data_IF_417030854165
#
_entry.id   IF_417030854165
#
_cell.length_a   1.000
_cell.length_b   1.000
_cell.length_c   1.000
_cell.angle_alpha   90.00
_cell.angle_beta   90.00
_cell.angle_gamma   90.00
#
_symmetry.space_group_name_H-M   'P 1'
#
loop_
_entity.id
_entity.type
_entity.pdbx_description
1 polymer ?
#
# COMPACT_ATOMS: atom_id res chain seq x y z
N UNK A 1 -15.30 -30.75 -11.89
CA UNK A 1 -15.69 -29.66 -11.08
C UNK A 1 -13.88 -28.58 -11.07
N UNK A 2 -13.31 -29.75 -10.45
CA UNK A 2 -11.60 -29.43 -10.62
C UNK A 2 -10.96 -28.48 -11.31
N UNK A 3 -11.31 -28.49 -12.78
CA UNK A 3 -10.74 -27.79 -13.93
C UNK A 3 -11.59 -26.43 -13.56
N UNK A 4 -12.22 -25.82 -13.04
CA UNK A 4 -13.50 -24.36 -12.78
C UNK A 4 -12.54 -23.96 -11.66
N UNK A 5 -12.81 -24.58 -10.56
CA UNK A 5 -11.52 -24.55 -9.29
C UNK A 5 -10.48 -23.66 -9.36
N UNK A 6 -9.51 -24.41 -10.33
CA UNK A 6 -8.63 -24.17 -11.05
C UNK A 6 -8.52 -23.22 -11.44
N UNK A 7 -8.96 -22.75 -12.82
CA UNK A 7 -9.45 -21.27 -13.72
C UNK A 7 -9.80 -20.51 -12.53
N UNK A 8 -10.31 -20.85 -11.59
CA UNK A 8 -10.85 -19.68 -10.63
C UNK A 8 -9.78 -19.25 -9.65
N UNK A 9 -8.78 -19.93 -9.00
CA UNK A 9 -7.96 -19.68 -8.34
C UNK A 9 -6.37 -19.01 -9.64
N UNK A 10 -7.09 -19.50 -10.65
CA UNK A 10 -5.44 -18.65 -11.58
C UNK A 10 -5.94 -17.00 -12.23
N UNK A 11 -7.58 -17.19 -12.07
CA UNK A 11 -7.88 -15.70 -12.50
C UNK A 11 -7.36 -14.77 -11.06
N UNK A 12 -7.99 -15.45 -9.56
CA UNK A 12 -7.73 -14.49 -8.46
C UNK A 12 -6.36 -14.02 -8.11
N UNK A 13 -5.66 -15.34 -8.80
CA UNK A 13 -3.95 -14.73 -8.62
C UNK A 13 -3.56 -14.12 -9.39
N UNK A 14 -3.90 -13.54 -10.60
CA UNK A 14 -3.58 -12.63 -11.02
C UNK A 14 -4.22 -11.21 -10.81
N UNK A 15 -5.83 -11.10 -10.28
CA UNK A 15 -6.06 -10.21 -9.87
C UNK A 15 -5.20 -9.65 -8.29
N UNK A 16 -4.55 -10.57 -7.59
CA UNK A 16 -4.31 -10.08 -6.71
C UNK A 16 -2.58 -9.86 -6.81
N UNK A 17 -2.20 -10.12 -7.94
CA UNK A 17 -0.95 -9.46 -8.65
C UNK A 17 -0.82 -8.69 -9.27
N UNK A 18 -2.04 -7.91 -9.84
CA UNK A 18 -2.28 -7.01 -9.99
C UNK A 18 -2.55 -5.72 -9.11
N UNK A 19 -3.30 -6.00 -8.40
CA UNK A 19 -3.33 -4.95 -6.84
C UNK A 19 -1.80 -5.10 -6.22
N UNK A 20 -1.26 -6.00 -5.83
CA UNK A 20 -0.15 -6.06 -4.92
C UNK A 20 1.09 -4.76 -6.10
N UNK A 21 0.94 -5.34 -7.28
CA UNK A 21 1.84 -4.15 -8.06
C UNK A 21 1.44 -2.22 -8.16
N UNK A 22 -0.11 -2.42 -7.49
CA UNK A 22 -1.11 -1.08 -7.43
C UNK A 22 -0.35 -1.01 -6.49
N UNK A 23 -0.48 -1.77 -5.13
CA UNK A 23 -0.07 -1.45 -3.73
C UNK A 23 1.39 -0.55 -3.65
N UNK A 24 2.29 -1.52 -4.25
CA UNK A 24 3.54 -0.49 -4.26
C UNK A 24 3.72 0.67 -4.84
N UNK A 25 3.16 0.86 -5.82
CA UNK A 25 3.12 2.12 -6.74
C UNK A 25 2.59 3.15 -5.96
N UNK A 26 1.22 2.76 -5.16
CA UNK A 26 1.09 3.64 -4.30
C UNK A 26 1.38 4.23 -3.11
N UNK A 27 2.10 3.10 -2.63
CA UNK A 27 2.83 3.26 -0.93
C UNK A 27 3.66 4.12 -1.27
N UNK A 28 4.67 3.84 -2.58
CA UNK A 28 6.04 4.79 -3.03
C UNK A 28 5.06 6.07 -3.16
N UNK A 29 4.35 6.80 -4.19
CA UNK A 29 3.81 7.92 -4.30
C UNK A 29 3.31 8.60 -2.89
N UNK A 30 2.92 7.97 -1.50
CA UNK A 30 2.23 8.10 -0.54
C UNK A 30 3.90 8.48 0.51
N UNK A 31 4.46 7.76 0.29
CA UNK A 31 5.80 8.20 1.10
C UNK A 31 6.53 9.56 0.52
N UNK A 32 6.56 9.49 -1.20
CA UNK A 32 7.13 10.99 -1.54
C UNK A 32 5.91 12.03 -0.96
N UNK A 33 4.94 11.79 -1.18
CA UNK A 33 3.96 12.63 -0.56
C UNK A 33 4.31 13.37 0.78
N UNK A 34 4.27 11.89 1.71
CA UNK A 34 5.11 12.53 3.12
C UNK A 34 6.50 12.95 3.15
N UNK A 35 7.31 12.92 2.67
CA UNK A 35 8.89 13.65 2.26
C UNK A 35 8.48 15.22 2.02
N UNK A 36 7.36 15.43 0.74
CA UNK A 36 6.85 16.88 0.36
C UNK A 36 6.37 17.55 1.29
N UNK A 37 5.52 17.51 2.22
CA UNK A 37 4.66 17.80 3.18
C UNK A 37 5.65 18.15 4.81
N UNK A 38 6.60 17.11 4.94
CA UNK A 38 7.66 16.88 5.96
C UNK A 38 8.41 18.24 5.39
N UNK A 39 8.63 18.56 4.26
CA UNK A 39 9.60 19.70 3.78
C UNK A 39 9.01 20.78 4.08
N UNK A 40 7.92 20.87 3.59
CA UNK A 40 6.64 22.22 3.75
C UNK A 40 6.38 22.51 5.17
N UNK A 41 6.34 21.25 5.96
CA UNK A 41 6.16 22.02 7.40
C UNK A 41 7.75 22.45 7.80
N UNK A 42 8.63 21.75 7.86
CA UNK A 42 10.05 22.29 8.16
C UNK A 42 10.35 23.90 7.89
N UNK A 43 9.64 24.11 6.32
CA UNK A 43 9.88 25.64 6.19
C UNK A 43 8.76 26.62 7.11
N UNK A 44 7.52 26.22 6.93
CA UNK A 44 6.34 27.22 7.34
C UNK A 44 7.10 27.11 9.25
N UNK A 45 7.87 26.25 9.80
CA UNK A 45 8.52 26.71 11.25
C UNK A 45 9.37 27.46 11.08
N UNK A 46 10.28 27.37 10.23
CA UNK A 46 11.13 28.56 9.91
C UNK A 46 10.95 29.61 9.85
N UNK A 47 10.08 30.05 8.94
CA UNK A 47 8.82 31.28 8.62
C UNK A 47 8.39 31.39 10.05
N UNK A 48 8.25 30.50 10.91
CA UNK A 48 7.34 31.42 12.52
C UNK A 48 6.09 31.32 12.15
N UNK A 49 5.14 30.70 11.06
CA UNK A 49 3.88 30.10 10.73
C UNK A 49 3.53 28.94 11.88
N UNK A 50 2.51 29.37 12.45
CA UNK A 50 1.64 28.09 12.67
C UNK A 50 1.34 26.97 12.02
N UNK A 51 1.94 26.30 13.06
CA UNK A 51 2.12 24.76 12.29
C UNK A 51 1.24 23.49 13.02
N UNK A 52 0.54 23.47 13.97
CA UNK A 52 0.12 22.93 14.82
C UNK A 52 -1.16 21.78 13.60
N UNK A 53 -1.69 22.36 12.54
CA UNK A 53 -2.74 21.39 11.72
C UNK A 53 -1.76 20.93 10.62
N UNK A 54 -0.54 21.48 10.16
CA UNK A 54 0.30 20.49 9.61
C UNK A 54 0.96 19.39 9.85
N UNK A 55 1.49 19.66 11.06
CA UNK A 55 2.18 18.62 12.04
C UNK A 55 0.66 17.48 12.01
N UNK A 56 -0.34 17.48 12.42
CA UNK A 56 -1.28 16.80 12.24
C UNK A 56 -1.63 16.25 10.77
N UNK A 57 -1.22 17.00 9.68
CA UNK A 57 -1.49 16.21 8.57
C UNK A 57 -0.36 15.37 8.11
N UNK A 58 0.84 15.90 8.19
CA UNK A 58 2.12 14.47 8.26
C UNK A 58 1.94 13.40 9.30
N UNK A 59 1.46 13.67 10.75
CA UNK A 59 1.32 12.23 11.67
C UNK A 59 -0.05 11.19 10.84
N UNK A 60 -0.76 12.46 10.39
CA UNK A 60 -2.16 11.18 9.82
C UNK A 60 -1.35 10.65 8.38
N UNK A 61 -0.94 11.15 7.82
CA UNK A 61 -0.40 10.70 6.55
C UNK A 61 0.47 9.50 6.55
N UNK A 62 1.27 9.51 8.01
CA UNK A 62 2.06 8.73 7.95
C UNK A 62 1.45 7.60 8.58
N UNK A 63 0.40 7.40 9.18
CA UNK A 63 0.13 6.38 10.24
C UNK A 63 -0.97 5.62 8.81
N UNK A 64 -1.35 6.26 7.93
CA UNK A 64 -2.28 5.74 6.64
C UNK A 64 -1.52 5.12 5.61
N UNK A 65 -0.06 5.57 5.54
CA UNK A 65 0.65 4.90 4.87
C UNK A 65 1.45 3.56 5.73
N UNK A 66 1.22 3.09 6.78
CA UNK A 66 1.47 1.96 7.57
C UNK A 66 0.49 1.36 7.53
N UNK A 67 -1.01 1.29 7.82
CA UNK A 67 -2.42 0.87 7.25
C UNK A 67 -2.07 0.22 5.65
N UNK A 68 -1.68 1.26 4.90
CA UNK A 68 -1.08 0.49 3.72
C UNK A 68 -0.22 -0.42 3.07
N UNK A 69 1.06 -0.40 4.47
CA UNK A 69 1.69 -1.38 4.34
C UNK A 69 1.15 -2.76 4.44
N UNK A 70 0.47 -2.49 5.81
CA UNK A 70 0.05 -3.84 6.25
C UNK A 70 -1.00 -4.30 5.31
N UNK A 71 -1.81 -3.29 4.54
CA UNK A 71 -2.95 -4.16 3.80
C UNK A 71 -1.89 -5.04 2.52
N UNK A 72 -0.61 -4.34 2.03
CA UNK A 72 -0.06 -4.54 0.97
C UNK A 72 0.34 -6.10 1.90
N UNK A 73 0.89 -6.21 2.82
CA UNK A 73 1.29 -7.69 3.37
C UNK A 73 0.37 -8.27 3.44
N UNK A 74 -0.62 -8.54 3.32
CA UNK A 74 -2.50 -9.50 3.38
C UNK A 74 -2.30 -9.88 2.07
N UNK A 75 -2.12 -9.01 0.65
CA UNK A 75 -2.40 -9.04 -0.48
C UNK A 75 -0.87 -9.94 -0.70
N UNK A 76 -0.12 -10.14 0.15
CA UNK A 76 1.24 -10.93 -0.35
C UNK A 76 0.89 -12.68 -0.14
N UNK A 77 0.85 -12.35 1.23
CA UNK A 77 -0.17 -13.53 1.95
C UNK A 77 -1.07 -14.38 0.79
N UNK A 78 -1.38 -13.62 0.59
CA UNK A 78 -3.59 -13.96 -0.44
C UNK A 78 -2.05 -14.45 -1.88
N UNK A 79 -1.25 -13.96 -2.64
CA UNK A 79 -0.63 -14.07 -3.87
C UNK A 79 0.46 -15.40 -3.64
N UNK A 80 0.50 -15.60 -2.14
CA UNK A 80 1.48 -17.17 -1.80
C UNK A 80 0.46 -18.39 -1.84
N UNK A 81 -0.39 -18.13 -1.32
CA UNK A 81 -1.09 -19.02 -1.04
C UNK A 81 -2.30 -19.62 -2.53
N UNK A 82 -2.59 -18.13 -3.60
CA UNK A 82 -3.02 -18.68 -4.43
C UNK A 82 -2.11 -19.53 -5.58
N UNK A 83 -0.63 -18.80 -5.13
CA UNK A 83 -0.12 -20.07 -6.19
C UNK A 83 0.45 -21.49 -5.68
N UNK A 84 -0.04 -21.63 -4.64
CA UNK A 84 0.20 -23.05 -3.90
C UNK A 84 -0.82 -23.73 -4.62
N UNK A 85 -2.12 -23.17 -4.31
CA UNK A 85 -3.40 -23.97 -4.89
C UNK A 85 -2.74 -24.04 -6.19
N UNK A 86 -2.70 -22.98 -7.04
CA UNK A 86 -2.67 -23.64 -9.02
C UNK A 86 -1.25 -24.27 -9.19
N UNK A 87 -0.49 -24.42 -8.39
CA UNK A 87 0.78 -25.57 -8.44
C UNK A 87 0.54 -26.93 -7.94
N UNK A 88 -0.50 -27.38 -7.20
CA UNK A 88 -1.10 -28.30 -6.35
C UNK A 88 -2.35 -29.06 -7.15
N UNK A 89 -2.66 -28.53 -8.44
CA UNK A 89 -3.69 -29.10 -8.82
C UNK A 89 -3.52 -28.85 -10.14
#
# INVERSE_FOLDING_TARGET
MASAEHANWAQQLRSERELLVKADIDIEEGWQRVRNQQDLLDWLQRAGHDTEQAERLVSLLKRTLIEWERHRTLIVQRVAYLEEQVASH
#
